data_IF_933670552004
#
_entry.id   IF_933670552004
#
_cell.length_a   1.000
_cell.length_b   1.000
_cell.length_c   1.000
_cell.angle_alpha   90.00
_cell.angle_beta   90.00
_cell.angle_gamma   90.00
#
_symmetry.space_group_name_H-M   'P 1'
#
loop_
_entity.id
_entity.type
_entity.pdbx_description
1 polymer ?
#
# COMPACT_ATOMS: atom_id res chain seq x y z
N UNK A 1 7.05 28.76 -19.91
CA UNK A 1 7.00 29.32 -18.70
C UNK A 1 6.91 27.81 -17.28
N UNK A 2 5.74 27.16 -17.87
CA UNK A 2 5.60 25.86 -16.68
C UNK A 2 6.49 25.31 -16.87
N UNK A 3 7.05 24.78 -17.74
CA UNK A 3 8.63 23.65 -18.34
C UNK A 3 9.56 24.40 -17.22
N UNK A 4 9.80 25.71 -17.46
CA UNK A 4 10.97 26.26 -17.39
C UNK A 4 11.27 26.37 -15.33
N UNK A 5 9.49 26.90 -14.94
CA UNK A 5 9.77 26.63 -13.56
C UNK A 5 9.76 25.23 -12.76
N UNK A 6 9.03 24.07 -13.39
CA UNK A 6 9.42 23.21 -13.17
C UNK A 6 10.97 22.34 -13.37
N UNK A 7 11.53 22.60 -13.92
CA UNK A 7 13.09 22.50 -14.50
C UNK A 7 13.88 22.74 -13.43
N UNK A 8 13.68 23.91 -13.16
CA UNK A 8 14.53 25.09 -11.96
C UNK A 8 14.13 24.27 -10.41
N UNK A 9 12.86 23.85 -10.21
CA UNK A 9 12.97 23.22 -9.27
C UNK A 9 13.11 22.09 -8.86
N UNK A 10 13.04 20.95 -10.64
CA UNK A 10 13.75 19.50 -10.37
C UNK A 10 15.35 19.91 -9.66
N UNK A 11 16.01 20.86 -10.54
CA UNK A 11 17.38 20.93 -10.51
C UNK A 11 17.74 21.57 -9.28
N UNK A 12 16.76 22.29 -8.41
CA UNK A 12 17.13 22.78 -6.98
C UNK A 12 16.97 21.33 -5.55
N UNK A 13 16.17 20.30 -6.10
CA UNK A 13 16.07 19.25 -5.49
C UNK A 13 16.81 18.23 -5.53
N UNK A 14 17.54 18.09 -6.70
CA UNK A 14 18.39 17.12 -7.33
C UNK A 14 19.28 17.74 -6.15
N UNK A 15 19.90 19.22 -6.40
CA UNK A 15 21.09 20.09 -5.70
C UNK A 15 21.07 19.31 -4.32
N UNK A 16 19.74 20.36 -3.50
CA UNK A 16 19.73 19.63 -2.11
C UNK A 16 19.57 17.78 -1.81
N UNK A 17 19.52 17.13 -2.49
CA UNK A 17 19.60 15.57 -2.34
C UNK A 17 21.05 15.41 -2.41
N UNK A 18 21.95 16.01 -3.63
CA UNK A 18 23.40 15.70 -3.54
C UNK A 18 23.85 16.43 -2.35
N UNK A 19 23.52 17.40 -2.11
CA UNK A 19 24.10 17.88 -0.70
C UNK A 19 24.50 17.24 0.55
N UNK A 20 22.87 16.66 0.74
CA UNK A 20 22.64 15.99 1.45
C UNK A 20 23.46 14.63 1.58
N UNK A 21 23.24 13.47 0.20
CA UNK A 21 23.74 12.34 0.18
C UNK A 21 25.30 12.68 -0.18
N UNK A 22 26.42 13.18 -1.04
CA UNK A 22 27.10 12.91 -1.35
C UNK A 22 26.87 12.41 -3.26
N UNK A 23 27.81 12.94 -4.13
CA UNK A 23 27.13 12.91 -5.43
C UNK A 23 26.78 11.38 -5.86
N UNK A 24 28.28 10.54 -5.37
CA UNK A 24 28.41 9.05 -6.01
C UNK A 24 27.41 8.18 -5.23
N UNK A 25 26.90 8.54 -4.50
CA UNK A 25 25.54 8.08 -3.35
C UNK A 25 24.18 9.10 -4.18
N UNK A 26 24.27 9.40 -4.87
CA UNK A 26 23.15 10.34 -4.97
C UNK A 26 22.81 9.84 -6.54
N UNK A 27 23.99 9.64 -7.50
CA UNK A 27 23.85 8.75 -8.89
C UNK A 27 23.68 7.30 -9.07
N UNK A 28 24.09 6.58 -7.51
CA UNK A 28 23.86 5.16 -7.72
C UNK A 28 22.18 4.87 -7.63
N UNK A 29 21.64 5.89 -6.65
CA UNK A 29 20.14 5.52 -6.02
C UNK A 29 19.49 6.10 -7.62
N UNK A 30 20.10 6.94 -7.92
CA UNK A 30 19.47 8.26 -9.21
C UNK A 30 19.38 6.90 -9.86
N UNK A 31 20.16 6.37 -10.38
CA UNK A 31 20.12 4.82 -11.08
C UNK A 31 19.63 3.78 -10.92
N UNK A 32 19.37 3.40 -9.70
CA UNK A 32 18.89 2.57 -9.49
C UNK A 32 17.22 2.39 -9.40
N UNK A 33 16.86 3.74 -9.28
CA UNK A 33 15.36 4.68 -9.18
C UNK A 33 14.87 4.75 -10.81
N UNK A 34 16.03 4.87 -11.53
CA UNK A 34 15.09 4.91 -12.76
C UNK A 34 15.44 3.71 -13.62
N UNK A 35 16.20 2.32 -13.29
CA UNK A 35 16.00 1.33 -13.40
C UNK A 35 14.42 0.90 -12.98
N UNK A 36 13.93 1.06 -11.72
CA UNK A 36 13.12 0.60 -10.69
C UNK A 36 12.12 1.37 -11.99
N UNK A 37 11.74 2.41 -12.14
CA UNK A 37 11.15 3.47 -12.82
C UNK A 37 10.60 2.44 -14.79
N UNK A 38 11.70 3.02 -14.97
CA UNK A 38 11.98 2.08 -16.39
C UNK A 38 11.04 0.60 -16.43
N UNK A 39 12.02 -0.05 -15.34
CA UNK A 39 10.90 -1.43 -15.03
C UNK A 39 9.70 -2.16 -14.93
N UNK A 40 9.47 -0.88 -13.89
CA UNK A 40 7.57 -1.51 -13.84
C UNK A 40 6.72 -0.23 -13.94
N UNK A 41 7.25 0.73 -14.32
CA UNK A 41 6.10 1.53 -14.81
C UNK A 41 6.19 2.10 -16.40
N UNK A 42 7.43 1.85 -16.92
CA UNK A 42 7.87 1.58 -18.37
C UNK A 42 7.48 3.18 -18.99
N UNK A 43 7.75 3.29 -20.47
CA UNK A 43 7.33 3.78 -21.67
C UNK A 43 5.74 3.38 -21.96
N UNK A 44 5.41 1.96 -21.65
CA UNK A 44 4.69 1.20 -22.35
C UNK A 44 3.89 0.37 -20.98
N UNK A 45 2.38 1.01 -21.07
CA UNK A 45 1.62 0.34 -20.08
C UNK A 45 1.59 -0.65 -19.09
N UNK A 46 3.41 -0.65 -18.31
CA UNK A 46 2.92 -2.06 -17.35
C UNK A 46 2.61 -2.37 -16.41
N UNK A 47 2.06 -1.22 -15.62
CA UNK A 47 1.41 -0.89 -14.36
C UNK A 47 0.11 -1.58 -14.11
N UNK A 48 -0.82 -1.26 -14.97
CA UNK A 48 -2.22 -1.71 -15.55
C UNK A 48 -2.41 -2.61 -15.91
N UNK A 49 -1.42 -3.26 -16.67
CA UNK A 49 -1.46 -4.74 -17.31
C UNK A 49 -0.68 -5.82 -16.01
N UNK A 50 -0.43 -5.51 -15.12
CA UNK A 50 0.18 -6.21 -13.69
C UNK A 50 -0.77 -5.67 -12.77
N UNK A 51 -1.51 -4.69 -12.81
CA UNK A 51 -2.64 -4.98 -12.02
C UNK A 51 -3.66 -5.82 -12.41
N UNK A 52 -3.89 -5.80 -13.71
CA UNK A 52 -5.17 -6.32 -14.39
C UNK A 52 -4.96 -8.27 -14.27
N UNK A 53 -3.80 -8.41 -13.78
CA UNK A 53 -3.59 -9.95 -14.17
C UNK A 53 -3.53 -9.81 -12.40
N UNK A 54 -3.22 -9.32 -11.59
CA UNK A 54 -3.38 -9.20 -9.78
C UNK A 54 -5.19 -9.28 -9.84
N UNK A 55 -6.06 -8.59 -10.60
CA UNK A 55 -7.05 -8.57 -10.41
C UNK A 55 -7.72 -10.02 -10.72
N UNK A 56 -7.17 -10.13 -12.31
CA UNK A 56 -7.73 -11.68 -12.75
C UNK A 56 -7.66 -12.56 -11.73
N UNK A 57 -6.27 -13.12 -11.23
CA UNK A 57 -6.10 -13.58 -10.44
C UNK A 57 -6.74 -14.10 -9.28
N UNK A 58 -7.16 -13.17 -8.09
CA UNK A 58 -7.81 -12.74 -6.84
C UNK A 58 -9.32 -13.17 -7.55
N UNK A 59 -10.01 -12.70 -8.39
CA UNK A 59 -11.62 -13.34 -8.91
C UNK A 59 -11.16 -14.37 -8.92
N UNK A 60 -10.19 -15.16 -9.84
CA UNK A 60 -10.83 -16.82 -9.68
C UNK A 60 -10.55 -17.48 -8.06
N UNK A 61 -10.31 -17.40 -7.38
CA UNK A 61 -10.25 -17.08 -6.34
C UNK A 61 -11.87 -16.72 -5.39
N UNK A 62 -12.41 -15.81 -5.71
CA UNK A 62 -14.14 -15.60 -5.22
C UNK A 62 -13.51 -15.00 -3.77
N UNK A 63 -11.69 -14.16 -3.77
CA UNK A 63 -11.68 -13.36 -2.65
C UNK A 63 -11.78 -12.15 -2.91
N UNK A 64 -11.81 -10.87 -1.93
CA UNK A 64 -11.49 -9.68 -1.65
C UNK A 64 -10.50 -9.09 -0.94
N UNK A 65 -9.88 -8.18 -1.66
CA UNK A 65 -8.57 -7.53 -0.97
C UNK A 65 -8.39 -6.35 -0.83
N UNK A 66 -7.60 -5.53 -0.50
CA UNK A 66 -7.62 -3.80 -0.27
C UNK A 66 -6.34 -3.37 -1.05
N UNK A 67 -6.92 -2.10 -1.62
CA UNK A 67 -6.10 -1.58 -2.52
C UNK A 67 -6.02 0.05 -1.36
N UNK A 68 -4.94 0.15 -0.61
CA UNK A 68 -4.77 1.62 -0.04
C UNK A 68 -3.96 2.16 -1.78
N UNK A 69 -4.87 3.95 -1.72
CA UNK A 69 -4.70 4.30 -3.28
C UNK A 69 -4.54 5.90 -2.59
N UNK A 70 -3.08 6.43 -2.88
CA UNK A 70 -2.88 7.63 -3.08
C UNK A 70 -4.60 8.63 -3.50
N UNK A 71 -5.08 9.24 -3.25
CA UNK A 71 -6.13 10.08 -3.33
C UNK A 71 -5.96 10.74 -4.94
N UNK A 72 -4.37 11.91 -4.96
CA UNK A 72 -4.33 12.29 -6.49
C UNK A 72 -4.08 11.12 -7.37
N UNK A 73 -3.70 10.17 -7.45
CA UNK A 73 -3.44 9.06 -8.26
C UNK A 73 -4.76 8.21 -8.34
N UNK A 74 -5.85 8.19 -7.65
CA UNK A 74 -7.09 7.78 -7.73
C UNK A 74 -8.20 8.79 -8.70
N UNK A 75 -7.60 10.07 -8.39
CA UNK A 75 -8.17 11.22 -8.87
C UNK A 75 -8.21 11.41 -10.54
N UNK A 76 -6.57 11.18 -10.83
CA UNK A 76 -5.96 11.04 -12.07
C UNK A 76 -6.44 9.95 -12.74
N UNK A 77 -6.54 8.44 -11.92
CA UNK A 77 -7.00 7.25 -12.66
C UNK A 77 -8.30 6.56 -12.41
N UNK A 78 -9.23 7.54 -12.33
CA UNK A 78 -10.66 7.26 -11.69
C UNK A 78 -11.44 5.56 -11.99
N UNK A 79 -10.71 5.50 -13.45
CA UNK A 79 -11.18 4.32 -14.28
C UNK A 79 -10.95 3.08 -13.60
N UNK A 80 -9.31 3.19 -13.30
CA UNK A 80 -8.49 2.19 -12.56
C UNK A 80 -9.12 1.84 -11.40
N UNK A 81 -9.79 2.94 -10.62
CA UNK A 81 -10.47 2.54 -8.76
C UNK A 81 -11.52 1.78 -9.16
N UNK A 82 -12.70 2.24 -10.66
CA UNK A 82 -13.96 1.75 -10.99
C UNK A 82 -13.71 0.25 -11.47
N UNK A 83 -12.88 -0.14 -11.81
CA UNK A 83 -12.49 -1.32 -12.21
C UNK A 83 -11.96 -2.03 -11.05
N UNK A 84 -11.39 -1.75 -9.90
CA UNK A 84 -11.14 -2.24 -8.81
C UNK A 84 -12.05 -2.41 -7.92
N UNK A 85 -13.44 -1.68 -8.39
CA UNK A 85 -14.47 -1.80 -7.07
C UNK A 85 -15.49 -2.32 -8.48
N UNK A 86 -15.11 -2.82 -8.99
CA UNK A 86 -16.67 -3.82 -9.93
C UNK A 86 -15.95 -5.28 -9.67
N UNK A 87 -14.76 -5.37 -9.47
CA UNK A 87 -14.91 -6.71 -8.56
C UNK A 87 -14.68 -6.98 -7.13
N UNK A 88 -15.82 -5.74 -6.65
CA UNK A 88 -15.68 -6.37 -4.96
C UNK A 88 -14.64 -5.73 -4.08
N UNK A 89 -13.55 -5.17 -4.58
CA UNK A 89 -12.59 -4.94 -3.75
C UNK A 89 -12.69 -4.21 -3.06
N UNK A 90 -11.84 -3.67 -1.67
CA UNK A 90 -11.61 -2.61 -1.06
C UNK A 90 -10.67 -1.42 -1.39
N UNK A 91 -11.16 -0.46 -1.47
CA UNK A 91 -10.18 1.12 -1.55
C UNK A 91 -9.97 1.39 -0.38
N UNK A 92 -9.23 1.64 0.36
CA UNK A 92 -8.32 2.10 1.16
C UNK A 92 -7.56 3.54 1.05
N UNK A 93 -7.07 4.39 2.28
CA UNK A 93 -6.96 5.56 2.14
C UNK A 93 -5.43 5.46 2.12
N UNK A 94 -4.07 5.72 1.18
CA UNK A 94 -3.00 5.85 0.64
C UNK A 94 -2.32 7.53 0.95
N UNK A 95 -3.18 8.24 1.94
CA UNK A 95 -2.57 9.71 1.62
C UNK A 95 -3.52 10.26 0.52
N UNK A 96 -3.06 11.39 0.66
CA UNK A 96 -3.65 12.67 0.08
C UNK A 96 -2.16 12.27 -1.55
N UNK A 97 -1.72 12.57 -1.13
CA UNK A 97 0.11 12.31 -1.95
C UNK A 97 0.71 11.75 -0.82
N UNK A 98 1.74 10.82 -2.01
CA UNK A 98 3.07 10.20 -0.77
C UNK A 98 4.01 10.63 -0.55
N UNK A 99 3.74 11.30 0.78
CA UNK A 99 4.33 11.85 1.54
C UNK A 99 5.01 11.71 3.17
N UNK A 100 5.77 12.54 4.02
CA UNK A 100 6.13 11.99 5.51
C UNK A 100 5.17 12.70 6.06
N UNK A 101 3.91 12.43 6.59
CA UNK A 101 3.24 13.09 7.40
C UNK A 101 3.55 13.11 8.84
N UNK A 102 4.84 12.17 8.95
CA UNK A 102 5.31 12.74 10.66
C UNK A 102 5.97 13.80 10.40
N UNK A 103 6.29 14.47 9.67
CA UNK A 103 7.11 15.51 9.36
C UNK A 103 6.33 16.65 9.30
N UNK A 104 4.25 16.52 9.11
CA UNK A 104 4.00 17.60 8.44
C UNK A 104 3.41 18.42 9.92
N UNK A 105 3.37 19.67 10.02
CA UNK A 105 2.22 20.08 11.08
C UNK A 105 1.03 19.42 11.39
N UNK A 106 -0.04 19.35 12.04
CA UNK A 106 -0.74 18.11 12.47
C UNK A 106 -2.09 19.45 12.14
N UNK A 107 -2.31 20.38 11.72
CA UNK A 107 -3.47 21.38 10.79
C UNK A 107 -3.35 20.57 9.05
N UNK A 108 -2.10 20.67 9.11
CA UNK A 108 -2.68 20.56 7.45
C UNK A 108 -2.47 18.88 7.59
N UNK A 109 -1.99 17.68 8.34
CA UNK A 109 -2.07 16.97 8.16
C UNK A 109 -3.88 16.24 8.23
N UNK A 110 -4.68 17.04 8.97
CA UNK A 110 -5.79 17.22 9.01
C UNK A 110 -6.42 17.42 8.04
N UNK A 111 -6.01 18.28 7.40
CA UNK A 111 -6.80 18.73 6.23
C UNK A 111 -6.18 17.77 4.60
N UNK A 112 -5.17 17.18 5.16
CA UNK A 112 -4.76 16.25 3.66
C UNK A 112 -5.93 15.25 3.85
N UNK A 113 -5.93 14.47 5.33
CA UNK A 113 -6.65 13.26 5.27
C UNK A 113 -8.33 13.43 5.15
N UNK A 114 -8.62 14.40 5.99
CA UNK A 114 -10.06 14.81 5.21
C UNK A 114 -10.07 15.12 3.73
N UNK A 115 -9.48 15.56 3.31
CA UNK A 115 -9.51 15.90 1.46
C UNK A 115 -9.18 14.55 0.63
N UNK A 116 -8.46 13.87 1.15
CA UNK A 116 -8.06 12.49 0.37
C UNK A 116 -9.14 11.48 0.61
N UNK A 117 -9.40 11.58 1.76
CA UNK A 117 -10.70 10.71 2.30
C UNK A 117 -12.24 11.16 1.56
N UNK A 118 -12.21 12.15 1.29
CA UNK A 118 -13.55 12.98 0.68
C UNK A 118 -13.15 12.44 -0.89
N UNK A 119 -12.12 12.86 -1.79
CA UNK A 119 -11.89 12.60 -2.43
C UNK A 119 -12.26 11.01 -3.18
N UNK A 120 -11.48 9.90 -2.51
CA UNK A 120 -11.93 8.78 -2.68
C UNK A 120 -12.90 8.49 -2.06
N UNK A 121 -13.91 8.85 -1.38
CA UNK A 121 -15.40 8.27 -1.59
C UNK A 121 -15.86 9.16 -2.49
N UNK A 122 -15.74 10.04 -2.75
CA UNK A 122 -16.30 10.68 -4.76
C UNK A 122 -15.69 10.21 -5.18
N UNK A 123 -14.43 9.58 -5.53
CA UNK A 123 -14.69 8.32 -6.86
C UNK A 123 -15.17 6.92 -6.69
N UNK A 124 -15.29 6.55 -5.54
CA UNK A 124 -16.03 5.19 -5.10
C UNK A 124 -17.13 5.10 -4.96
N UNK A 125 -17.80 6.19 -4.53
CA UNK A 125 -19.28 6.04 -4.14
C UNK A 125 -19.25 5.08 -2.53
N UNK A 126 -18.09 4.66 -2.13
CA UNK A 126 -18.20 3.77 -0.81
C UNK A 126 -17.94 4.79 0.24
N UNK A 127 -17.89 4.50 1.89
CA UNK A 127 -17.32 5.13 3.19
C UNK A 127 -16.19 4.62 3.07
N UNK A 128 -14.70 5.64 3.11
CA UNK A 128 -13.29 4.93 3.18
C UNK A 128 -13.30 4.70 4.75
N UNK A 129 -12.76 3.98 5.32
CA UNK A 129 -12.99 3.95 7.06
C UNK A 129 -11.67 3.45 7.10
N UNK A 130 -10.32 3.00 5.92
CA UNK A 130 -9.17 2.57 5.95
C UNK A 130 -7.99 3.54 5.63
N UNK A 131 -6.95 3.18 5.96
CA UNK A 131 -5.92 3.64 6.31
C UNK A 131 -4.45 2.67 5.96
N UNK A 132 -3.53 2.96 5.40
CA UNK A 132 -2.51 2.68 5.73
C UNK A 132 -1.65 3.75 4.88
N UNK A 133 -0.44 3.86 5.89
CA UNK A 133 0.38 5.13 5.72
C UNK A 133 1.66 5.35 4.84
N UNK A 134 1.93 6.23 3.82
CA UNK A 134 3.25 6.32 3.25
C UNK A 134 4.42 6.01 3.86
N UNK A 135 5.20 4.81 3.67
CA UNK A 135 6.58 4.61 4.35
C UNK A 135 6.76 3.96 5.63
N UNK A 136 5.32 3.73 6.22
CA UNK A 136 4.92 3.07 7.48
C UNK A 136 5.30 3.94 8.77
N UNK A 137 5.37 5.54 8.39
CA UNK A 137 5.57 6.51 9.01
C UNK A 137 4.65 7.08 9.90
N UNK A 138 4.40 7.46 11.29
CA UNK A 138 3.27 7.87 11.59
C UNK A 138 4.39 8.79 13.18
N UNK A 139 2.94 9.60 13.84
CA UNK A 139 3.71 9.98 15.60
C UNK A 139 2.35 10.43 15.76
N UNK A 140 1.96 10.88 17.12
CA UNK A 140 0.85 10.61 18.05
C UNK A 140 0.34 12.20 17.13
N UNK A 141 0.52 12.97 16.31
CA UNK A 141 -0.17 13.92 15.90
C UNK A 141 -0.78 13.40 14.96
N UNK A 142 0.07 12.02 13.79
CA UNK A 142 -0.73 11.58 13.00
C UNK A 142 -1.96 10.90 13.14
N UNK A 143 -2.23 10.05 14.38
CA UNK A 143 -2.84 8.97 14.80
C UNK A 143 -4.17 10.32 15.22
N UNK A 144 -3.85 11.43 16.17
CA UNK A 144 -5.02 12.12 16.32
C UNK A 144 -5.42 12.62 15.31
N UNK A 145 -4.55 12.86 13.89
CA UNK A 145 -5.47 13.38 12.97
C UNK A 145 -6.38 12.51 12.09
N UNK A 146 -5.69 11.44 12.03
CA UNK A 146 -6.74 10.28 11.14
C UNK A 146 -7.82 10.54 11.96
N UNK A 147 -7.65 10.23 13.29
CA UNK A 147 -9.06 10.05 13.93
C UNK A 147 -10.16 10.84 14.00
N UNK A 148 -9.41 12.49 13.60
CA UNK A 148 -10.34 13.56 13.37
C UNK A 148 -10.48 13.46 12.02
N UNK A 149 -9.75 12.71 11.17
CA UNK A 149 -10.31 12.78 9.92
C UNK A 149 -11.76 11.39 9.74
N UNK A 150 -11.79 10.85 10.47
CA UNK A 150 -12.81 9.45 10.89
C UNK A 150 -12.12 8.23 10.43
N UNK A 151 -11.36 8.21 10.13
CA UNK A 151 -10.83 6.63 10.06
C UNK A 151 -10.95 5.84 11.12
N UNK A 152 -11.14 4.53 10.83
CA UNK A 152 -11.68 3.56 11.91
C UNK A 152 -10.36 2.45 11.98
N UNK A 153 -9.68 1.95 10.88
CA UNK A 153 -8.59 1.17 11.02
C UNK A 153 -7.21 1.72 10.51
N UNK A 154 -6.03 1.32 10.85
CA UNK A 154 -4.84 1.74 10.19
C UNK A 154 -4.27 0.77 10.21
N UNK A 155 -3.11 0.39 8.93
CA UNK A 155 -2.41 -1.01 8.74
C UNK A 155 -1.25 -0.23 8.40
N UNK A 156 -0.23 0.31 8.90
CA UNK A 156 1.36 1.08 8.70
C UNK A 156 1.85 0.62 9.65
N UNK A 157 1.99 -0.28 10.88
CA UNK A 157 2.63 -1.26 11.79
C UNK A 157 3.37 -2.37 11.35
N UNK A 158 4.05 -2.45 11.55
CA UNK A 158 4.58 -4.03 11.02
C UNK A 158 4.37 -5.03 12.36
N UNK A 159 3.85 -6.20 12.11
CA UNK A 159 3.50 -7.40 12.99
C UNK A 159 4.69 -7.86 13.89
N UNK A 160 5.68 -7.12 13.80
CA UNK A 160 6.92 -7.91 14.81
C UNK A 160 6.79 -8.07 16.23
N UNK A 161 6.32 -7.07 16.67
CA UNK A 161 5.46 -7.08 17.95
C UNK A 161 4.36 -7.75 18.90
N UNK A 162 3.26 -7.19 17.97
CA UNK A 162 2.08 -7.49 18.08
C UNK A 162 1.50 -7.69 16.30
N UNK A 163 1.21 -9.56 16.29
CA UNK A 163 1.31 -9.99 15.34
C UNK A 163 -0.58 -9.60 14.87
N UNK A 164 -1.56 -9.63 15.56
CA UNK A 164 -3.20 -9.46 15.79
C UNK A 164 -3.55 -7.97 15.64
N UNK A 165 -4.84 -7.89 15.25
CA UNK A 165 -5.32 -6.49 15.37
C UNK A 165 -5.32 -5.92 16.61
N UNK A 166 -5.02 -4.64 17.07
CA UNK A 166 -5.13 -3.87 17.93
C UNK A 166 -5.24 -2.84 18.04
N UNK A 167 -6.22 -1.90 19.72
CA UNK A 167 -6.34 -0.73 19.75
C UNK A 167 -4.92 0.43 20.03
N UNK A 168 -4.57 1.40 19.10
CA UNK A 168 -4.34 2.24 19.73
C UNK A 168 -4.66 3.35 19.84
N UNK A 169 -4.51 3.66 21.13
CA UNK A 169 -5.04 4.58 21.96
C UNK A 169 -4.08 6.21 22.32
N UNK A 170 -4.15 6.94 21.90
CA UNK A 170 -3.69 8.31 22.00
C UNK A 170 -4.57 9.30 22.82
N UNK A 171 -4.68 10.28 23.65
CA UNK A 171 -5.57 11.33 24.30
C UNK A 171 -6.72 11.41 24.50
N UNK A 172 -7.52 10.13 24.94
CA UNK A 172 -8.82 9.81 24.35
C UNK A 172 -9.42 9.14 22.88
N UNK A 173 -8.53 9.19 22.03
CA UNK A 173 -9.00 8.70 20.63
C UNK A 173 -8.49 7.36 20.80
N UNK A 174 -8.89 6.61 19.49
CA UNK A 174 -8.31 5.21 19.37
C UNK A 174 -8.92 4.93 17.94
N UNK A 175 -7.71 3.99 17.36
CA UNK A 175 -7.88 3.71 16.22
C UNK A 175 -7.58 2.23 16.20
N UNK A 176 -8.11 1.27 15.55
CA UNK A 176 -7.64 -0.30 15.40
C UNK A 176 -6.23 -0.37 14.10
N UNK A 177 -5.42 -1.00 15.14
CA UNK A 177 -3.96 -1.06 14.44
C UNK A 177 -4.40 -2.46 13.87
N UNK A 178 -4.34 -2.69 12.33
CA UNK A 178 -4.19 -4.19 12.04
C UNK A 178 -2.78 -4.07 10.71
N UNK A 179 -1.92 -4.89 11.60
CA UNK A 179 -0.33 -4.96 11.44
C UNK A 179 -0.54 -5.74 10.15
N UNK A 180 0.54 -5.10 9.27
CA UNK A 180 1.27 -5.79 8.23
C UNK A 180 2.41 -6.62 8.02
N UNK A 181 2.28 -7.92 8.13
CA UNK A 181 3.41 -9.23 8.72
C UNK A 181 4.39 -9.02 7.58
N UNK A 182 4.46 -9.15 6.19
CA UNK A 182 5.56 -9.33 5.33
C UNK A 182 5.39 -9.03 3.99
N UNK A 183 6.17 -8.45 2.97
CA UNK A 183 5.60 -7.58 2.24
C UNK A 183 6.66 -8.00 0.40
N UNK A 184 6.14 -7.80 -0.54
CA UNK A 184 7.05 -8.61 -1.99
C UNK A 184 7.81 -7.53 -2.11
N UNK A 185 8.10 -5.86 -2.32
CA UNK A 185 9.52 -5.48 -2.47
C UNK A 185 10.50 -6.00 -1.57
N UNK A 186 10.00 -5.79 -0.14
CA UNK A 186 11.61 -6.24 0.12
C UNK A 186 12.12 -7.96 -0.45
N UNK A 187 11.33 -8.49 -0.95
CA UNK A 187 11.86 -10.21 -1.13
C UNK A 187 12.53 -9.80 -2.59
N UNK A 188 11.39 -8.72 -3.41
CA UNK A 188 11.62 -9.20 -4.90
C UNK A 188 12.92 -8.01 -5.00
N UNK A 189 12.52 -6.57 -5.17
CA UNK A 189 13.64 -5.91 -5.01
C UNK A 189 15.28 -5.51 -4.13
N UNK A 190 15.04 -5.63 -2.82
CA UNK A 190 16.99 -6.18 -1.72
C UNK A 190 16.89 -7.45 -2.14
N UNK A 191 15.98 -8.21 -1.80
CA UNK A 191 16.82 -9.76 -2.13
C UNK A 191 16.50 -10.42 -2.87
N UNK A 192 16.06 -9.99 -4.27
CA UNK A 192 15.84 -10.94 -5.11
C UNK A 192 15.51 -12.54 -5.25
N UNK A 193 14.53 -12.52 -4.63
CA UNK A 193 14.48 -14.27 -4.05
C UNK A 193 13.49 -14.38 -5.19
N UNK A 194 13.48 -15.76 -5.70
CA UNK A 194 12.45 -16.19 -6.70
C UNK A 194 10.94 -16.95 -6.32
N UNK A 195 10.09 -16.41 -7.17
CA UNK A 195 8.64 -16.98 -6.93
C UNK A 195 8.58 -18.16 -5.86
N UNK A 196 9.27 -19.32 -6.52
CA UNK A 196 9.66 -20.32 -5.35
C UNK A 196 9.81 -20.18 -3.90
N UNK A 197 11.23 -19.50 -3.78
CA UNK A 197 11.73 -19.03 -2.78
C UNK A 197 10.41 -18.33 -1.66
N UNK A 198 9.77 -17.10 -2.37
CA UNK A 198 8.88 -16.48 -1.62
C UNK A 198 7.52 -17.31 -1.16
N UNK A 199 7.35 -18.08 -1.81
CA UNK A 199 5.87 -18.75 -1.76
C UNK A 199 6.70 -20.22 -0.51
N UNK A 200 7.80 -20.47 -0.72
CA UNK A 200 8.19 -21.40 0.57
C UNK A 200 8.18 -20.76 1.57
N UNK A 201 8.73 -19.40 1.86
CA UNK A 201 8.82 -18.12 2.96
C UNK A 201 7.42 -18.41 3.37
N UNK A 202 6.55 -17.76 3.07
CA UNK A 202 5.22 -17.44 3.57
C UNK A 202 4.51 -18.70 3.62
N UNK A 203 4.79 -19.71 2.96
CA UNK A 203 3.84 -21.09 3.55
C UNK A 203 4.19 -21.33 4.50
N UNK A 204 5.31 -21.43 5.08
CA UNK A 204 5.62 -21.71 6.37
C UNK A 204 5.14 -20.82 7.45
N UNK A 205 4.94 -19.62 7.37
CA UNK A 205 4.48 -18.75 8.35
C UNK A 205 2.90 -18.84 8.26
N UNK A 206 2.16 -19.44 7.11
CA UNK A 206 0.86 -19.79 7.10
C UNK A 206 0.16 -20.89 7.78
N UNK A 207 1.41 -21.90 7.35
CA UNK A 207 1.28 -23.35 7.88
C UNK A 207 1.71 -23.68 9.54
N UNK A 208 1.91 -22.60 10.23
CA UNK A 208 2.13 -21.78 11.91
C UNK A 208 0.83 -20.97 12.44
N UNK A 209 -0.05 -20.97 11.58
CA UNK A 209 -0.91 -20.15 12.03
C UNK A 209 -2.02 -20.87 12.86
N UNK A 210 -2.39 -20.35 13.95
CA UNK A 210 -3.44 -20.88 15.23
C UNK A 210 -4.66 -20.20 14.40
N UNK A 211 -5.70 -20.68 14.93
CA UNK A 211 -7.10 -19.80 15.11
C UNK A 211 -7.12 -18.60 15.96
N UNK A 212 -7.23 -17.35 15.71
CA UNK A 212 -7.43 -15.91 15.53
C UNK A 212 -5.98 -15.41 15.20
N UNK A 213 -5.28 -15.87 14.21
CA UNK A 213 -3.86 -15.34 13.63
C UNK A 213 -4.64 -14.12 12.47
N UNK A 214 -3.86 -13.25 12.41
CA UNK A 214 -4.53 -12.92 11.10
C UNK A 214 -2.79 -12.56 10.27
N UNK A 215 -2.81 -12.61 8.96
CA UNK A 215 -1.73 -12.40 8.53
C UNK A 215 -1.89 -11.44 7.31
N UNK A 216 -1.33 -10.01 7.42
CA UNK A 216 -1.73 -9.30 6.47
C UNK A 216 -0.09 -9.48 5.41
N UNK A 217 -0.51 -9.80 4.15
CA UNK A 217 0.98 -9.42 3.27
C UNK A 217 0.42 -8.15 2.63
N UNK A 218 1.16 -7.47 2.58
CA UNK A 218 1.52 -6.39 1.88
C UNK A 218 1.98 -6.85 0.14
N UNK A 219 1.28 -6.75 -1.04
CA UNK A 219 1.56 -7.06 -2.27
C UNK A 219 1.66 -6.66 -3.09
N UNK A 220 2.43 -5.71 -3.78
CA UNK A 220 2.24 -4.43 -4.55
C UNK A 220 1.94 -5.10 -5.79
N UNK A 221 0.35 -4.49 -6.08
CA UNK A 221 -0.62 -5.05 -7.59
C UNK A 221 0.61 -4.69 -8.63
N UNK A 222 1.70 -3.77 -8.60
CA UNK A 222 2.90 -3.30 -9.53
C UNK A 222 3.87 -4.67 -9.60
N UNK A 223 4.14 -5.21 -8.53
CA UNK A 223 5.24 -6.13 -8.55
C UNK A 223 5.01 -7.38 -8.81
N UNK A 224 3.85 -7.80 -7.84
CA UNK A 224 3.52 -9.81 -7.66
C UNK A 224 2.58 -9.65 -9.07
N UNK A 225 1.93 -8.64 -9.96
CA UNK A 225 1.05 -8.94 -10.84
C UNK A 225 2.20 -8.80 -11.97
N UNK A 226 3.30 -8.70 -12.20
CA UNK A 226 4.36 -9.33 -13.20
C UNK A 226 4.92 -10.42 -13.38
N UNK A 227 5.07 -11.02 -14.31
CA UNK A 227 5.48 -12.41 -14.26
C UNK A 227 6.65 -12.20 -14.39
N UNK A 228 7.46 -13.28 -13.69
CA UNK A 228 7.05 -14.98 -13.04
C UNK A 228 6.26 -14.36 -11.88
N UNK A 229 6.21 -13.14 -10.90
CA UNK A 229 5.76 -13.43 -9.69
C UNK A 229 4.17 -13.55 -9.37
N UNK A 230 3.48 -13.45 -10.61
CA UNK A 230 1.83 -13.74 -10.35
C UNK A 230 1.61 -14.97 -10.26
N UNK A 231 2.37 -16.03 -10.25
CA UNK A 231 2.32 -17.37 -9.22
C UNK A 231 2.16 -17.40 -8.28
N UNK A 232 3.23 -16.20 -7.14
CA UNK A 232 3.35 -16.51 -6.33
C UNK A 232 1.91 -16.28 -5.10
N UNK A 233 1.10 -15.31 -6.07
CA UNK A 233 -0.49 -14.79 -5.62
C UNK A 233 -1.25 -16.25 -5.30
N UNK A 234 -1.16 -16.33 -6.89
CA UNK A 234 -2.03 -18.10 -7.00
C UNK A 234 -1.70 -18.75 -5.64
N UNK A 235 -0.52 -18.90 -5.72
CA UNK A 235 -0.05 -20.54 -4.91
C UNK A 235 0.07 -19.96 -3.54
N UNK A 236 -0.83 -18.79 -2.87
CA UNK A 236 -0.45 -18.40 -1.85
C UNK A 236 -2.05 -18.14 -1.47
N UNK A 237 -3.03 -18.02 -1.90
CA UNK A 237 -4.73 -18.16 -2.07
C UNK A 237 -5.19 -19.65 -1.92
N UNK A 238 -4.46 -20.48 -3.06
CA UNK A 238 -4.22 -21.85 -3.03
C UNK A 238 -3.94 -22.79 -1.55
N UNK A 239 -2.93 -22.41 -0.93
CA UNK A 239 -2.46 -22.51 0.20
C UNK A 239 -3.15 -22.19 1.34
N UNK A 240 -3.29 -20.80 1.24
CA UNK A 240 -4.66 -20.46 1.95
C UNK A 240 -5.67 -21.34 2.74
N UNK A 241 -6.69 -21.52 1.33
CA UNK A 241 -7.73 -22.57 0.84
C UNK A 241 -7.26 -23.87 1.83
N UNK A 242 -6.29 -24.41 1.06
CA UNK A 242 -5.73 -25.87 1.62
C UNK A 242 -5.93 -25.85 3.18
N UNK A 243 -5.44 -24.76 3.66
CA UNK A 243 -5.12 -24.98 5.18
C UNK A 243 -6.27 -24.35 5.88
N UNK A 244 -7.76 -24.24 5.22
CA UNK A 244 -8.82 -23.77 6.15
C UNK A 244 -8.45 -21.95 6.35
N UNK A 245 -7.54 -21.67 5.84
CA UNK A 245 -7.93 -20.26 6.11
C UNK A 245 -8.96 -19.07 6.02
N UNK A 246 -9.73 -17.94 6.63
CA UNK A 246 -10.61 -16.89 5.93
C UNK A 246 -9.41 -16.22 5.20
N UNK A 247 -10.01 -15.90 4.30
CA UNK A 247 -9.35 -14.63 2.86
C UNK A 247 -10.33 -13.76 3.14
N UNK A 248 -9.92 -12.37 3.93
CA UNK A 248 -10.35 -10.97 3.99
C UNK A 248 -9.68 -9.69 3.34
N UNK A 249 -10.67 -8.82 3.13
CA UNK A 249 -10.12 -7.85 3.12
C UNK A 249 -10.08 -6.94 4.64
N UNK A 250 -9.32 -6.02 4.45
CA UNK A 250 -8.83 -5.10 5.93
C UNK A 250 -10.05 -4.59 6.35
N UNK A 251 -11.23 -4.43 5.69
CA UNK A 251 -12.14 -3.53 6.27
C UNK A 251 -13.11 -5.10 6.81
N UNK A 252 -12.99 -6.01 5.96
CA UNK A 252 -13.96 -7.66 6.86
C UNK A 252 -13.64 -7.21 8.15
N UNK A 253 -11.84 -7.70 8.61
CA UNK A 253 -10.96 -7.48 9.46
C UNK A 253 -11.27 -6.81 10.39
N UNK A 254 -11.81 -5.68 9.85
CA UNK A 254 -11.99 -4.12 11.18
C UNK A 254 -13.76 -4.83 11.23
N UNK A 255 -14.26 -5.10 10.18
CA UNK A 255 -15.66 -5.47 11.12
C UNK A 255 -15.54 -6.45 11.73
N UNK A 256 -15.28 -7.69 11.39
CA UNK A 256 -14.93 -8.88 12.06
C UNK A 256 -14.38 -9.24 13.44
N UNK A 257 -13.57 -7.74 13.98
CA UNK A 257 -12.63 -8.15 15.14
C UNK A 257 -12.86 -8.61 16.48
N UNK A 258 -14.40 -8.62 16.37
CA UNK A 258 -14.60 -9.64 17.41
C UNK A 258 -14.85 -10.54 17.31
N UNK A 259 -14.69 -11.33 16.39
CA UNK A 259 -15.44 -12.62 16.11
C UNK A 259 -14.14 -13.23 14.77
N UNK A 260 -12.63 -12.83 15.03
CA UNK A 260 -11.69 -13.54 14.38
C UNK A 260 -11.00 -14.64 15.21
N UNK A 261 -11.19 -14.95 16.54
CA UNK A 261 -10.90 -16.02 17.09
C UNK A 261 -11.03 -17.47 16.72
N UNK A 262 -12.00 -17.90 15.78
CA UNK A 262 -12.09 -18.97 15.49
C UNK A 262 -11.45 -19.69 14.09
N UNK A 263 -10.85 -18.62 13.13
CA UNK A 263 -10.43 -19.46 12.14
C UNK A 263 -9.03 -18.37 11.92
N UNK A 264 -8.09 -18.90 11.90
CA UNK A 264 -6.95 -17.85 11.07
C UNK A 264 -7.48 -16.88 9.31
N UNK A 265 -6.77 -16.29 9.48
CA UNK A 265 -7.46 -14.69 8.74
C UNK A 265 -5.89 -14.61 7.69
N UNK A 266 -5.73 -14.77 6.23
CA UNK A 266 -5.21 -14.13 5.45
C UNK A 266 -5.94 -13.04 4.99
N UNK A 267 -5.14 -11.89 4.68
CA UNK A 267 -5.39 -10.49 4.15
C UNK A 267 -4.08 -10.38 3.18
N UNK A 268 -4.84 -9.63 2.01
CA UNK A 268 -3.99 -9.28 1.10
C UNK A 268 -4.13 -8.03 0.84
N UNK A 269 -3.53 -6.92 0.90
CA UNK A 269 -3.45 -6.01 0.82
C UNK A 269 -2.16 -5.51 -0.28
N UNK A 270 -2.11 -4.45 -1.23
CA UNK A 270 -1.07 -3.75 -1.87
C UNK A 270 -1.29 -2.34 -2.30
N UNK A 271 -0.78 -1.02 -2.28
CA UNK A 271 -0.30 0.39 -2.14
C UNK A 271 -0.90 0.56 -3.92
N UNK A 272 -1.22 1.61 -3.97
CA UNK A 272 -1.09 2.02 -5.59
C UNK A 272 -0.67 3.42 -5.61
N UNK A 273 0.59 3.95 -5.39
CA UNK A 273 1.16 5.17 -5.03
C UNK A 273 1.50 5.85 -6.33
N UNK A 274 1.54 4.87 -7.45
CA UNK A 274 2.52 5.64 -9.03
C UNK A 274 1.89 4.57 -10.07
N UNK A 275 1.57 4.91 -11.08
CA UNK A 275 1.17 4.18 -12.28
C UNK A 275 2.37 4.04 -13.55
N UNK A 276 2.83 6.01 -13.42
CA UNK A 276 3.24 5.95 -14.45
C UNK A 276 4.83 6.79 -13.97
N UNK A 277 5.66 6.38 -14.74
CA UNK A 277 6.94 7.66 -14.48
C UNK A 277 6.69 8.64 -14.31
N UNK A 278 6.00 9.87 -14.67
CA UNK A 278 5.52 10.77 -13.85
C UNK A 278 4.65 11.28 -12.58
N UNK A 279 3.96 10.14 -11.94
CA UNK A 279 3.79 10.21 -11.05
C UNK A 279 4.81 9.89 -10.28
N UNK A 280 5.54 8.97 -10.32
CA UNK A 280 6.92 8.93 -9.62
C UNK A 280 7.83 10.28 -9.14
N UNK A 281 7.75 10.82 -10.44
CA UNK A 281 8.67 12.22 -10.54
C UNK A 281 7.99 13.27 -9.62
N UNK A 282 6.41 13.42 -9.69
CA UNK A 282 6.02 14.21 -9.03
C UNK A 282 5.85 13.72 -7.36
N UNK A 283 6.19 12.60 -7.09
CA UNK A 283 6.19 12.44 -5.23
C UNK A 283 7.81 12.16 -5.34
N UNK A 284 8.35 12.23 -5.98
CA UNK A 284 9.99 12.96 -5.40
C UNK A 284 10.01 14.14 -5.58
N UNK A 285 9.35 15.10 -6.03
CA UNK A 285 9.45 16.45 -6.24
C UNK A 285 8.33 17.13 -4.88
N UNK A 286 7.95 15.88 -4.38
CA UNK A 286 6.17 16.50 -3.46
C UNK A 286 5.58 17.30 -4.45
N UNK A 287 5.13 17.00 -5.77
CA UNK A 287 4.08 18.10 -6.27
C UNK A 287 3.61 16.94 -6.74
N UNK A 288 2.76 15.68 -6.20
CA UNK A 288 1.57 14.94 -6.05
C UNK A 288 1.85 14.15 -4.80
#
# INVERSE_FOLDING_TARGET
MLGEILLNYLLSAIDRKVRRYGLMKFTFRLLSQVRYLVFYHGLIDRASKSIKRFLSTVYRFDVKVTFPVVALIAYRYDNLIKDILSYGHEVACHGLIHTLYDRMPYEEQVVHFKLAKRLLEEISGLNVIGVRLPYSRFNDKTHKALTEAGFKYDSSMRADEKPNPFYLRFNGTSILEIPWFDTDDVLIDERGLSPVQMVRIWSRALKRARPGDVYVFDLHPIRIGMPPYTMVLRDLLSIARDLGLRVLCLEDVYRMRHKLGDVATLVISGDIDCLRVWDFVLRIVKLA
#
